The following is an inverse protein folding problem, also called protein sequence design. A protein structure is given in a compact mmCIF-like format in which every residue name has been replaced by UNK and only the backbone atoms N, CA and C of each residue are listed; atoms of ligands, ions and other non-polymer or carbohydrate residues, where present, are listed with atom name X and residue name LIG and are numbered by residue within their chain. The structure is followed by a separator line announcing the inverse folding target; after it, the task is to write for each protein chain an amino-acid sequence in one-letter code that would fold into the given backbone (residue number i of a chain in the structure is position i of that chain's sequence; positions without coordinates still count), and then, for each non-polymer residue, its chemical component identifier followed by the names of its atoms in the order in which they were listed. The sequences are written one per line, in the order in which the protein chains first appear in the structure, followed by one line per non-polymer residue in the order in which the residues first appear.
data_IF_081461167273
#
_entry.id   IF_081461167273
#
_cell.length_a   1.000
_cell.length_b   1.000
_cell.length_c   1.000
_cell.angle_alpha   90.00
_cell.angle_beta   90.00
_cell.angle_gamma   90.00
#
_symmetry.space_group_name_H-M   'P 1'
#
loop_
_entity.id
_entity.type
_entity.pdbx_description
1 polymer ?
#
# COMPACT_ATOMS: atom_id res chain seq x y z
N UNK A 1 -26.29 11.33 15.25
CA UNK A 1 -24.62 10.24 15.14
C UNK A 1 -25.01 10.69 14.17
N UNK A 2 -23.63 10.83 13.18
CA UNK A 2 -23.67 11.03 11.59
C UNK A 2 -23.03 9.54 11.56
N UNK A 3 -23.60 8.81 10.63
CA UNK A 3 -23.37 7.14 10.21
C UNK A 3 -22.14 7.51 9.00
N UNK A 4 -21.14 6.99 9.33
CA UNK A 4 -20.35 6.93 8.52
C UNK A 4 -20.57 5.22 7.42
N UNK A 5 -20.34 6.14 5.74
CA UNK A 5 -21.09 5.28 5.05
C UNK A 5 -19.66 4.35 4.54
N UNK A 6 -19.51 3.04 3.84
CA UNK A 6 -18.59 2.09 3.53
C UNK A 6 -18.96 2.20 2.45
N UNK A 7 -17.86 2.25 1.35
CA UNK A 7 -17.99 2.21 -0.31
C UNK A 7 -16.82 1.17 -0.74
N UNK A 8 -17.45 0.34 -1.38
CA UNK A 8 -15.82 -0.68 -1.87
C UNK A 8 -16.17 -0.09 -3.62
N UNK A 9 -14.76 0.48 -3.30
CA UNK A 9 -13.55 0.92 -4.86
C UNK A 9 -12.80 -0.29 -5.51
N UNK A 10 -13.31 -0.78 -6.09
CA UNK A 10 -12.51 -2.01 -7.52
C UNK A 10 -11.87 -1.18 -8.20
N UNK A 11 -10.45 -1.41 -8.45
CA UNK A 11 -10.03 -1.13 -9.09
C UNK A 11 -9.13 -2.27 -9.99
N UNK A 12 -9.51 -2.39 -11.43
CA UNK A 12 -9.10 -3.08 -12.52
C UNK A 12 -7.93 -3.02 -12.80
N UNK A 13 -6.80 -1.92 -12.91
CA UNK A 13 -6.14 -2.00 -12.97
C UNK A 13 -4.31 -3.14 -11.64
N UNK A 14 -5.27 -2.84 -10.63
CA UNK A 14 -4.15 -3.60 -9.81
C UNK A 14 -5.05 -4.49 -9.00
N UNK A 15 -6.46 -4.94 -9.80
CA UNK A 15 -6.83 -6.38 -9.38
C UNK A 15 -7.50 -6.36 -7.39
N UNK A 16 -8.10 -5.47 -7.09
CA UNK A 16 -8.00 -4.89 -5.61
C UNK A 16 -8.70 -3.97 -5.39
N UNK A 17 -9.61 -4.42 -4.34
CA UNK A 17 -10.68 -3.80 -3.76
C UNK A 17 -10.31 -2.81 -2.61
N UNK A 18 -10.70 -1.49 -2.85
CA UNK A 18 -10.18 -0.53 -1.47
C UNK A 18 -11.12 -0.02 -0.75
N UNK A 19 -11.47 0.03 0.55
CA UNK A 19 -12.43 0.29 1.19
C UNK A 19 -12.23 1.91 1.40
N UNK A 20 -13.45 2.77 1.13
CA UNK A 20 -13.50 4.29 1.65
C UNK A 20 -14.14 4.00 1.80
N UNK A 21 -14.51 4.97 3.20
CA UNK A 21 -15.60 5.64 4.39
C UNK A 21 -15.74 7.07 4.15
N UNK A 22 -16.71 7.41 3.55
CA UNK A 22 -17.62 8.48 3.16
C UNK A 22 -18.55 9.31 4.84
N UNK A 23 -18.40 10.06 5.24
CA UNK A 23 -19.31 10.48 6.21
C UNK A 23 -19.75 12.10 5.99
N UNK A 24 -21.42 12.37 5.97
CA UNK A 24 -21.57 13.62 5.68
C UNK A 24 -21.09 14.48 7.31
N UNK A 25 -20.44 16.03 6.66
CA UNK A 25 -20.02 16.75 7.52
C UNK A 25 -20.90 18.61 7.13
N UNK A 26 -21.76 18.48 7.77
CA UNK A 26 -23.02 19.61 7.45
C UNK A 26 -23.05 19.55 6.17
N UNK A 27 -22.75 20.80 5.29
CA UNK A 27 -23.54 20.63 3.70
C UNK A 27 -22.35 20.08 2.67
N UNK A 28 -21.49 19.49 3.55
CA UNK A 28 -20.80 18.99 2.33
C UNK A 28 -20.36 16.98 3.14
N UNK A 29 -19.62 16.48 2.00
CA UNK A 29 -19.01 15.11 2.54
C UNK A 29 -17.74 14.80 2.55
N UNK A 30 -17.24 14.34 3.68
CA UNK A 30 -16.06 14.02 3.74
C UNK A 30 -15.58 12.86 3.98
N UNK A 31 -14.24 11.95 3.27
CA UNK A 31 -13.89 10.70 2.73
C UNK A 31 -12.57 10.54 2.83
N UNK A 32 -12.73 9.05 3.14
CA UNK A 32 -11.07 9.08 3.24
C UNK A 32 -11.15 7.09 3.06
N UNK A 33 -9.94 6.92 2.68
CA UNK A 33 -9.16 5.56 2.31
C UNK A 33 -8.85 4.95 3.26
N UNK A 34 -9.59 3.81 3.69
CA UNK A 34 -9.30 2.68 5.09
C UNK A 34 -7.92 1.73 5.03
N UNK A 35 -7.23 1.78 4.02
CA UNK A 35 -5.86 1.44 3.64
C UNK A 35 -4.92 2.57 3.82
N UNK A 36 -5.08 3.77 3.16
CA UNK A 36 -4.34 4.78 3.08
C UNK A 36 -5.14 6.19 4.04
N UNK A 37 -5.04 5.85 4.98
CA UNK A 37 -5.69 7.72 5.62
C UNK A 37 -5.38 8.63 5.56
N UNK A 38 -4.26 9.13 4.81
CA UNK A 38 -3.37 9.85 4.10
C UNK A 38 -4.14 10.60 2.88
N UNK A 39 -5.16 9.70 2.76
CA UNK A 39 -5.87 9.87 1.34
C UNK A 39 -7.08 10.34 1.84
N UNK A 40 -7.19 11.83 1.76
CA UNK A 40 -8.79 12.26 2.60
C UNK A 40 -8.68 13.40 1.75
N UNK A 41 -10.16 13.33 1.28
CA UNK A 41 -10.64 14.46 0.63
C UNK A 41 -12.41 14.82 1.39
N UNK A 42 -12.68 16.54 0.84
CA UNK A 42 -13.75 16.51 1.40
C UNK A 42 -14.67 17.17 -0.06
N UNK A 43 -15.87 16.68 -0.05
CA UNK A 43 -16.87 17.59 -1.20
C UNK A 43 -18.20 17.95 -1.03
N UNK A 44 -18.52 18.87 -1.53
CA UNK A 44 -19.92 18.48 -1.45
C UNK A 44 -20.74 17.77 -2.01
N UNK A 45 -20.59 16.67 -3.11
CA UNK A 45 -21.07 15.84 -2.78
C UNK A 45 -20.49 14.17 -3.31
N UNK A 46 -21.53 13.11 -2.75
CA UNK A 46 -21.02 12.09 -2.69
C UNK A 46 -19.97 11.90 -4.18
N UNK A 47 -20.86 11.79 -4.89
CA UNK A 47 -19.96 11.71 -6.68
C UNK A 47 -18.80 12.15 -6.88
N UNK A 48 -18.35 13.36 -6.59
CA UNK A 48 -17.43 14.29 -6.59
C UNK A 48 -16.86 14.09 -5.93
N UNK A 49 -16.65 13.35 -4.52
CA UNK A 49 -15.79 13.28 -3.43
C UNK A 49 -15.67 11.76 -3.65
N UNK A 50 -15.94 10.51 -4.53
CA UNK A 50 -15.95 9.42 -5.01
C UNK A 50 -14.52 9.52 -5.95
N UNK A 51 -14.74 10.45 -6.91
CA UNK A 51 -13.78 10.26 -8.40
C UNK A 51 -12.56 11.18 -7.78
N UNK A 52 -12.87 12.03 -6.79
CA UNK A 52 -11.64 12.71 -6.23
C UNK A 52 -10.38 11.61 -5.43
N UNK A 53 -11.24 10.71 -4.24
CA UNK A 53 -10.90 9.75 -4.00
C UNK A 53 -10.41 8.56 -4.30
N UNK A 54 -10.95 8.53 -5.97
CA UNK A 54 -10.16 7.40 -6.91
C UNK A 54 -9.29 7.83 -7.43
N UNK A 55 -8.88 8.80 -8.04
CA UNK A 55 -7.79 10.08 -8.49
C UNK A 55 -6.72 9.77 -7.61
N UNK A 56 -6.95 10.18 -6.42
CA UNK A 56 -5.61 10.72 -5.47
C UNK A 56 -5.43 9.00 -4.89
N UNK A 57 -6.19 8.47 -5.13
CA UNK A 57 -5.57 6.81 -4.25
C UNK A 57 -4.56 6.27 -5.87
N UNK A 58 -5.20 6.68 -6.75
CA UNK A 58 -3.76 6.21 -8.32
C UNK A 58 -2.88 6.83 -7.81
N UNK A 59 -2.54 8.24 -7.76
CA UNK A 59 -1.70 9.18 -7.98
C UNK A 59 -0.74 8.38 -6.61
N UNK A 60 -1.16 8.20 -5.48
CA UNK A 60 -1.03 7.85 -4.37
C UNK A 60 -0.13 6.32 -4.81
N UNK A 61 -0.83 5.42 -5.05
CA UNK A 61 0.04 4.05 -5.67
C UNK A 61 1.03 4.07 -6.23
N UNK A 62 0.60 5.07 -7.43
CA UNK A 62 1.78 5.28 -8.44
C UNK A 62 2.89 5.69 -7.71
N UNK A 63 2.92 6.86 -6.95
CA UNK A 63 4.20 7.05 -6.63
C UNK A 63 4.70 6.22 -5.06
N UNK A 64 3.80 5.19 -5.17
CA UNK A 64 4.36 4.19 -3.86
C UNK A 64 5.02 2.73 -4.61
N UNK A 65 4.64 2.45 -5.73
CA UNK A 65 5.56 2.17 -6.67
C UNK A 65 6.55 2.39 -7.18
N UNK A 66 6.83 3.42 -7.58
CA UNK A 66 8.01 4.31 -8.09
C UNK A 66 9.06 4.62 -7.16
N UNK A 67 8.49 4.52 -5.95
CA UNK A 67 9.61 4.47 -4.28
C UNK A 67 10.51 2.72 -4.70
N UNK A 68 9.08 1.96 -4.61
CA UNK A 68 9.62 0.37 -4.57
C UNK A 68 10.22 -0.08 -5.44
N UNK A 69 10.16 0.35 -6.83
CA UNK A 69 11.15 0.39 -7.80
C UNK A 69 12.74 0.50 -7.82
N UNK A 70 12.55 1.74 -7.23
CA UNK A 70 14.14 2.68 -6.49
C UNK A 70 14.42 2.13 -5.59
N UNK A 71 14.25 1.45 -4.49
CA UNK A 71 14.62 0.66 -3.52
C UNK A 71 15.14 -0.85 -4.11
N UNK A 72 14.43 -1.52 -4.79
CA UNK A 72 14.92 -2.87 -5.46
C UNK A 72 15.95 -2.02 -6.59
N UNK A 73 16.23 -1.41 -7.36
CA UNK A 73 17.58 -1.29 -8.05
C UNK A 73 18.43 -0.97 -7.16
N UNK A 74 18.60 -0.19 -5.86
CA UNK A 74 19.46 0.25 -5.14
C UNK A 74 19.70 -1.48 -4.05
N UNK A 75 19.22 -2.23 -3.82
CA UNK A 75 19.14 -3.80 -3.17
C UNK A 75 20.29 -4.27 -3.44
N UNK A 76 19.42 -4.29 -5.17
CA UNK A 76 20.51 -4.80 -6.28
C UNK A 76 21.67 -4.42 -6.22
N UNK A 77 21.79 -3.30 -6.35
CA UNK A 77 22.96 -2.79 -6.68
C UNK A 77 24.31 -2.43 -5.72
N UNK A 78 23.70 -2.46 -4.41
CA UNK A 78 24.05 -2.24 -2.74
C UNK A 78 25.02 -3.70 -2.62
N UNK A 79 24.23 -4.84 -3.61
CA UNK A 79 25.07 -6.21 -3.03
C UNK A 79 24.45 -7.27 -1.86
N UNK A 80 23.10 -6.48 -1.45
CA UNK A 80 22.83 -6.49 -0.15
C UNK A 80 22.35 -8.06 -0.32
N UNK A 81 21.67 -8.53 -1.54
CA UNK A 81 21.10 -10.13 -1.45
C UNK A 81 22.31 -10.86 -1.46
N UNK A 82 23.43 -10.24 -1.61
CA UNK A 82 24.68 -10.76 -1.65
C UNK A 82 25.27 -11.99 -0.61
N UNK A 83 24.51 -11.23 0.88
CA UNK A 83 24.48 -11.88 2.16
C UNK A 83 24.40 -12.46 2.81
N UNK A 84 23.37 -13.40 1.71
CA UNK A 84 22.83 -14.86 2.02
C UNK A 84 23.35 -15.87 0.92
N UNK A 85 24.60 -15.95 -0.03
CA UNK A 85 24.70 -16.50 -0.54
C UNK A 85 25.65 -17.40 -0.04
N UNK A 86 26.72 -16.63 1.17
CA UNK A 86 27.86 -17.21 1.99
C UNK A 86 27.62 -17.57 3.26
N UNK A 87 26.88 -17.88 3.31
CA UNK A 87 26.95 -18.39 5.07
C UNK A 87 26.61 -20.35 5.02
N UNK A 88 26.35 -20.30 4.02
CA UNK A 88 25.89 -21.94 4.15
C UNK A 88 27.46 -23.18 3.60
N UNK A 89 28.32 -22.06 3.32
CA UNK A 89 29.92 -23.75 3.33
C UNK A 89 30.55 -23.13 4.50
N UNK A 90 30.34 -22.75 5.84
CA UNK A 90 30.97 -22.85 6.91
C UNK A 90 30.95 -23.42 7.94
N UNK A 91 29.43 -23.82 7.73
CA UNK A 91 29.00 -25.02 9.01
C UNK A 91 29.09 -26.64 9.08
N UNK A 92 29.07 -26.73 7.49
CA UNK A 92 29.60 -27.94 6.97
C UNK A 92 30.89 -28.57 7.37
N UNK A 93 31.79 -27.65 7.71
CA UNK A 93 33.15 -27.80 7.83
C UNK A 93 33.62 -28.02 9.52
N UNK A 94 32.62 -27.66 10.14
CA UNK A 94 32.69 -27.72 11.76
C UNK A 94 32.04 -29.02 12.13
N UNK A 95 31.11 -29.87 11.41
CA UNK A 95 30.97 -31.22 11.91
C UNK A 95 30.38 -31.41 12.76
N UNK A 96 29.03 -30.68 13.36
CA UNK A 96 28.27 -30.74 13.71
C UNK A 96 27.02 -30.97 13.33
N UNK A 97 27.03 -32.17 12.22
CA UNK A 97 25.15 -32.75 12.35
C UNK A 97 25.28 -33.19 13.61
N UNK A 98 24.25 -32.66 13.96
CA UNK A 98 23.69 -33.20 15.44
C UNK A 98 23.06 -34.51 14.67
N UNK A 99 23.02 -35.85 14.91
CA UNK A 99 22.19 -37.26 14.83
C UNK A 99 21.04 -36.90 15.81
N UNK A 100 20.26 -37.74 14.62
CA UNK A 100 18.47 -37.41 14.81
C UNK A 100 18.17 -38.55 15.45
#
# INVERSE_FOLDING_TARGET
MTKIQTVEIYDSEYETTYTAHIQRNGDGWIGWIQEHPKVKCEEHTKETLLETLENTLYETLEADWETWDKQIEEDIKSGRFDRLREETLEDLRAGRCKDL
#
